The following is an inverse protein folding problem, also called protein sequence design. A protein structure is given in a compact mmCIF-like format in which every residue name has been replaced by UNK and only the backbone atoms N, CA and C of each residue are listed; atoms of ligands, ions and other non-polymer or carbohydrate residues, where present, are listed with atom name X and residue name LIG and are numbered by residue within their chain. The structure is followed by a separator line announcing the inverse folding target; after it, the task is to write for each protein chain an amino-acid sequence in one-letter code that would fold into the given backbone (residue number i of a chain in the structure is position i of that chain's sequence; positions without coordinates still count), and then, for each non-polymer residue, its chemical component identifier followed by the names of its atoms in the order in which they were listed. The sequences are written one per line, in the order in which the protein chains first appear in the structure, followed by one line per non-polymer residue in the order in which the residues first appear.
data_IF_946591541950
#
_entry.id   IF_946591541950
#
_cell.length_a   1.000
_cell.length_b   1.000
_cell.length_c   1.000
_cell.angle_alpha   90.00
_cell.angle_beta   90.00
_cell.angle_gamma   90.00
#
_symmetry.space_group_name_H-M   'P 1'
#
loop_
_entity.id
_entity.type
_entity.pdbx_description
1 polymer ?
#
# COMPACT_ATOMS: atom_id res chain seq x y z
N UNK A 1 -42.97 12.08 25.99
CA UNK A 1 -42.45 11.02 25.29
C UNK A 1 -42.34 11.33 23.91
N UNK A 2 -41.09 10.89 23.30
CA UNK A 2 -39.97 10.24 24.25
C UNK A 2 -38.38 10.61 23.40
N UNK A 3 -37.82 10.26 23.81
CA UNK A 3 -36.26 10.73 23.33
C UNK A 3 -35.34 10.82 22.45
N UNK A 4 -34.85 11.85 22.15
CA UNK A 4 -33.88 12.10 21.28
C UNK A 4 -32.38 11.04 22.20
N UNK A 5 -32.85 9.70 21.29
CA UNK A 5 -31.50 9.46 21.54
C UNK A 5 -30.13 9.53 21.01
N UNK A 6 -29.74 10.08 22.19
CA UNK A 6 -27.60 10.94 22.08
C UNK A 6 -26.89 9.28 21.58
N UNK A 7 -26.85 9.33 19.96
CA UNK A 7 -25.74 7.89 19.72
C UNK A 7 -24.31 9.21 19.28
N UNK A 8 -23.98 9.97 19.46
CA UNK A 8 -23.35 10.99 19.45
C UNK A 8 -21.62 10.52 20.38
N UNK A 9 -21.75 9.79 20.90
CA UNK A 9 -20.24 9.20 21.81
C UNK A 9 -19.20 8.77 21.76
N UNK A 10 -19.42 7.86 20.46
CA UNK A 10 -18.07 7.22 19.99
C UNK A 10 -17.57 7.69 18.54
N UNK A 11 -17.55 8.77 17.64
CA UNK A 11 -17.20 9.24 16.76
C UNK A 11 -16.53 10.63 16.58
N UNK A 12 -16.20 11.06 18.45
CA UNK A 12 -15.45 12.07 18.85
C UNK A 12 -13.64 11.65 18.80
N UNK A 13 -13.66 10.22 18.56
CA UNK A 13 -12.18 9.92 18.62
C UNK A 13 -11.59 10.14 17.71
N UNK A 14 -12.16 10.06 16.39
CA UNK A 14 -11.35 9.64 15.35
C UNK A 14 -10.76 10.66 14.13
N UNK A 15 -11.63 11.94 14.44
CA UNK A 15 -11.60 13.33 14.30
C UNK A 15 -10.04 13.68 15.34
N UNK A 16 -9.95 13.82 16.35
CA UNK A 16 -9.29 14.00 17.63
C UNK A 16 -8.09 13.40 17.01
N UNK A 17 -7.92 11.95 16.75
CA UNK A 17 -6.83 11.35 16.52
C UNK A 17 -5.92 11.68 15.15
N UNK A 18 -7.22 12.12 14.29
CA UNK A 18 -6.62 12.70 12.99
C UNK A 18 -5.91 13.81 13.13
N UNK A 19 -6.52 14.22 13.55
CA UNK A 19 -5.83 16.07 14.13
C UNK A 19 -4.80 15.87 14.71
N UNK A 20 -4.79 15.49 15.60
CA UNK A 20 -2.85 14.99 16.71
C UNK A 20 -2.18 14.48 15.84
N UNK A 21 -2.71 13.65 14.75
CA UNK A 21 -1.19 13.35 13.50
C UNK A 21 -0.78 14.40 13.05
N UNK A 22 -2.16 14.85 12.04
CA UNK A 22 -1.44 15.75 11.15
C UNK A 22 -0.85 17.18 11.86
N UNK A 23 -1.07 17.67 12.92
CA UNK A 23 -0.19 18.53 13.39
C UNK A 23 1.39 17.75 14.02
N UNK A 24 1.47 16.65 14.48
CA UNK A 24 2.29 15.65 14.68
C UNK A 24 3.31 15.96 13.81
N UNK A 25 2.77 15.96 12.52
CA UNK A 25 3.99 16.44 11.25
C UNK A 25 3.93 17.41 11.08
N UNK A 26 3.10 18.24 11.23
CA UNK A 26 3.40 19.46 10.73
C UNK A 26 4.42 20.51 11.78
N UNK A 27 4.02 20.07 13.65
CA UNK A 27 5.13 20.46 14.58
C UNK A 27 6.52 20.03 14.18
N UNK A 28 6.66 18.53 13.90
CA UNK A 28 7.86 18.25 13.41
C UNK A 28 8.42 18.33 12.58
N UNK A 29 7.56 18.61 11.43
CA UNK A 29 8.74 19.49 10.13
C UNK A 29 9.18 20.55 10.52
N UNK A 30 7.96 21.50 11.16
CA UNK A 30 8.39 23.38 11.97
C UNK A 30 9.76 22.60 12.52
N UNK A 31 10.13 21.92 14.03
CA UNK A 31 11.28 21.63 14.77
C UNK A 31 12.47 21.24 14.10
N UNK A 32 12.22 20.48 12.57
CA UNK A 32 13.53 19.97 12.52
C UNK A 32 13.98 21.40 11.18
N UNK A 33 12.79 21.71 10.55
CA UNK A 33 13.32 23.12 9.67
C UNK A 33 14.13 24.12 10.57
N UNK A 34 13.18 24.35 12.44
CA UNK A 34 14.11 24.58 13.01
C UNK A 34 15.70 24.86 13.96
N UNK A 35 15.89 23.69 13.42
CA UNK A 35 16.97 22.76 14.01
C UNK A 35 16.82 22.05 15.72
N UNK A 36 15.96 22.06 16.24
CA UNK A 36 15.55 21.72 17.12
C UNK A 36 15.28 19.93 17.44
N UNK A 37 15.36 19.37 16.21
CA UNK A 37 15.32 17.91 16.25
C UNK A 37 16.13 17.35 15.17
N UNK A 38 16.77 16.64 15.39
CA UNK A 38 17.50 16.04 14.52
C UNK A 38 16.82 15.40 13.31
N UNK A 39 17.80 14.88 12.23
CA UNK A 39 16.72 13.98 11.00
C UNK A 39 16.26 13.28 11.50
N UNK A 40 17.31 11.94 11.85
CA UNK A 40 16.32 11.03 12.74
C UNK A 40 15.55 10.38 13.28
N UNK A 41 15.44 11.71 14.55
CA UNK A 41 14.19 12.12 14.90
C UNK A 41 13.02 12.29 14.26
N UNK A 42 13.14 13.40 13.73
CA UNK A 42 11.90 13.54 12.53
C UNK A 42 11.54 12.57 11.87
N UNK A 43 12.43 11.94 10.93
CA UNK A 43 12.16 11.00 9.98
C UNK A 43 11.24 9.77 10.89
N UNK A 44 11.65 9.55 11.77
CA UNK A 44 11.28 8.13 12.62
C UNK A 44 9.51 8.78 13.30
N UNK A 45 9.63 10.16 13.44
CA UNK A 45 8.55 10.48 13.93
C UNK A 45 7.27 10.77 12.91
N UNK A 46 7.63 11.03 11.50
CA UNK A 46 6.77 11.21 10.25
C UNK A 46 6.68 9.98 9.84
N UNK A 47 7.20 8.86 9.64
CA UNK A 47 7.44 7.41 9.96
C UNK A 47 6.24 6.72 10.49
N UNK A 48 6.10 7.40 11.94
CA UNK A 48 4.91 6.38 13.13
C UNK A 48 3.57 6.84 12.62
N UNK A 49 3.81 8.18 12.37
CA UNK A 49 2.30 9.29 11.99
C UNK A 49 1.79 8.36 10.68
N UNK A 50 3.02 8.37 9.71
CA UNK A 50 2.40 7.74 8.61
C UNK A 50 1.54 6.22 9.08
N UNK A 51 2.10 5.30 9.77
CA UNK A 51 1.45 4.15 10.51
C UNK A 51 0.12 4.10 10.54
N UNK A 52 0.11 5.44 11.62
CA UNK A 52 -0.98 6.22 11.80
C UNK A 52 -2.68 6.29 11.32
N UNK A 53 -2.18 7.40 10.21
CA UNK A 53 -3.00 7.74 9.52
C UNK A 53 -3.52 6.65 8.22
N UNK A 54 -2.53 5.32 8.11
CA UNK A 54 -3.45 4.04 7.38
C UNK A 54 -4.47 3.70 8.07
N UNK A 55 -3.85 3.49 9.31
CA UNK A 55 -4.96 2.80 10.26
C UNK A 55 -6.22 3.49 10.54
N UNK A 56 -6.25 4.86 10.43
CA UNK A 56 -7.06 5.76 10.15
C UNK A 56 -7.81 5.87 8.59
N UNK A 57 -7.41 5.65 7.72
CA UNK A 57 -8.29 5.51 6.82
C UNK A 57 -8.59 3.96 6.65
N UNK A 58 -8.37 3.10 6.98
CA UNK A 58 -8.47 1.94 7.20
C UNK A 58 -9.89 1.88 7.80
N UNK A 59 -9.62 2.49 9.22
CA UNK A 59 -11.31 2.28 9.90
C UNK A 59 -11.99 3.12 9.68
N UNK A 60 -11.75 4.68 8.55
CA UNK A 60 -12.48 5.43 7.46
C UNK A 60 -13.71 4.13 7.09
N UNK A 61 -12.85 3.59 6.11
CA UNK A 61 -13.58 2.49 5.09
C UNK A 61 -14.17 1.49 5.59
N UNK A 62 -13.47 0.70 6.66
CA UNK A 62 -14.63 -0.22 7.52
C UNK A 62 -16.07 0.18 7.85
N UNK A 63 -15.88 1.90 8.26
CA UNK A 63 -17.05 2.31 8.77
C UNK A 63 -17.91 3.35 7.48
N UNK A 64 -17.37 2.99 5.91
CA UNK A 64 -17.69 3.68 5.18
C UNK A 64 -17.95 5.81 4.85
N UNK A 65 -16.72 6.11 5.50
CA UNK A 65 -16.65 7.49 6.27
C UNK A 65 -15.98 7.98 4.92
N UNK A 66 -16.23 8.75 4.06
CA UNK A 66 -15.33 9.60 3.27
C UNK A 66 -14.37 10.19 4.10
N UNK A 67 -12.99 9.77 3.60
CA UNK A 67 -12.04 10.72 4.39
C UNK A 67 -12.16 12.84 4.23
N UNK A 68 -12.31 12.97 3.24
CA UNK A 68 -12.95 13.70 2.47
C UNK A 68 -13.86 14.73 3.50
N UNK A 69 -15.37 14.00 3.68
CA UNK A 69 -16.04 14.48 4.31
C UNK A 69 -15.63 14.69 5.35
N UNK A 70 -14.77 14.10 6.14
CA UNK A 70 -14.15 13.96 7.58
C UNK A 70 -13.57 15.57 7.71
N UNK A 71 -12.55 15.37 6.93
CA UNK A 71 -11.72 16.80 6.97
C UNK A 71 -12.11 18.10 5.94
N UNK A 72 -13.27 17.67 5.52
CA UNK A 72 -14.28 19.18 5.53
C UNK A 72 -15.40 19.75 6.69
N UNK A 73 -15.71 18.58 7.42
CA UNK A 73 -16.51 18.63 9.06
C UNK A 73 -15.35 19.45 9.50
N UNK A 74 -14.37 19.11 9.91
CA UNK A 74 -12.89 19.50 10.91
C UNK A 74 -12.32 21.39 10.40
N UNK A 75 -12.61 21.58 9.26
CA UNK A 75 -11.92 23.00 8.60
C UNK A 75 -10.49 21.93 7.93
N UNK A 76 -10.37 21.17 8.19
CA UNK A 76 -8.67 20.65 8.04
C UNK A 76 -8.16 20.14 6.78
N UNK A 77 -8.57 20.23 5.86
CA UNK A 77 -8.21 20.23 3.97
C UNK A 77 -7.12 20.44 4.05
N UNK A 78 -6.21 21.92 4.17
CA UNK A 78 -5.54 22.50 3.92
C UNK A 78 -4.14 21.79 4.99
N UNK A 79 -4.25 21.43 6.25
CA UNK A 79 -3.72 20.98 7.35
C UNK A 79 -3.44 19.84 7.00
N UNK A 80 -4.28 18.80 6.22
CA UNK A 80 -3.91 17.96 5.92
C UNK A 80 -3.17 17.53 5.01
N UNK A 81 -3.48 18.52 3.71
CA UNK A 81 -2.72 18.75 1.94
C UNK A 81 -1.01 19.13 2.60
N UNK A 82 -0.65 19.88 3.40
CA UNK A 82 0.86 19.84 4.02
C UNK A 82 0.85 18.89 4.76
N UNK A 83 0.91 18.06 5.75
CA UNK A 83 0.80 17.30 5.65
C UNK A 83 1.49 15.97 5.28
N UNK A 84 0.68 15.59 4.15
CA UNK A 84 1.02 14.84 2.71
C UNK A 84 2.24 15.23 2.05
N UNK A 85 2.27 16.86 2.06
CA UNK A 85 3.27 17.38 1.03
C UNK A 85 4.93 16.97 1.64
N UNK A 86 4.78 17.14 2.84
CA UNK A 86 5.96 16.57 4.11
C UNK A 86 6.12 15.23 4.05
N UNK A 87 5.38 14.50 4.62
CA UNK A 87 5.18 12.94 4.21
C UNK A 87 6.07 12.45 2.19
N UNK A 88 5.11 13.26 1.27
CA UNK A 88 5.78 12.85 -0.12
C UNK A 88 7.69 13.51 0.10
N UNK A 89 7.73 14.84 0.71
CA UNK A 89 8.99 14.78 0.64
C UNK A 89 10.03 14.15 1.27
N UNK A 90 9.68 13.63 2.36
CA UNK A 90 10.52 12.60 2.84
C UNK A 90 10.72 11.29 2.21
N UNK A 91 9.81 10.76 1.88
CA UNK A 91 9.42 9.52 1.21
C UNK A 91 10.37 9.42 -0.03
N UNK A 92 10.41 10.63 -0.98
CA UNK A 92 10.94 11.03 -2.54
C UNK A 92 12.31 10.70 -2.19
N UNK A 93 12.95 11.50 -0.96
CA UNK A 93 14.16 11.85 -0.44
C UNK A 93 14.73 10.34 0.27
N UNK A 94 13.93 9.50 0.56
CA UNK A 94 14.15 8.16 1.11
C UNK A 94 15.03 7.72 -0.18
N UNK A 95 13.84 7.22 -1.67
CA UNK A 95 13.65 6.75 -2.59
C UNK A 95 14.89 7.17 -3.81
N UNK A 96 14.97 8.24 -3.46
CA UNK A 96 16.40 8.86 -3.78
C UNK A 96 17.53 8.65 -3.77
N UNK A 97 17.41 8.36 -2.34
CA UNK A 97 19.37 7.56 -1.64
C UNK A 97 19.09 6.21 -1.81
N UNK A 98 17.79 5.84 -2.20
CA UNK A 98 18.01 4.18 -2.61
C UNK A 98 18.03 3.92 -4.53
N UNK A 99 17.79 5.09 -5.32
CA UNK A 99 17.93 5.32 -6.35
C UNK A 99 19.48 5.88 -6.90
N UNK A 100 20.34 6.30 -6.15
CA UNK A 100 21.60 6.47 -6.38
C UNK A 100 22.84 5.08 -6.22
N UNK A 101 21.63 4.18 -5.46
CA UNK A 101 22.94 2.58 -5.92
C UNK A 101 22.06 1.73 -7.05
N UNK A 102 21.06 1.93 -7.51
CA UNK A 102 20.30 1.85 -8.93
C UNK A 102 20.45 2.66 -10.06
N UNK A 103 21.45 2.98 -10.44
CA UNK A 103 21.78 3.04 -11.50
C UNK A 103 20.72 2.87 -13.34
N UNK A 104 19.42 3.13 -13.18
CA UNK A 104 19.33 3.29 -14.21
C UNK A 104 18.20 4.81 -14.93
N UNK A 105 18.44 5.03 -15.85
CA UNK A 105 17.74 6.64 -15.74
C UNK A 105 16.81 6.31 -16.98
N UNK A 106 15.97 7.08 -16.26
CA UNK A 106 14.70 7.44 -16.99
C UNK A 106 14.01 8.73 -16.33
N UNK A 107 13.25 9.58 -17.36
CA UNK A 107 12.93 10.84 -17.39
C UNK A 107 12.27 11.06 -15.46
N UNK A 108 13.06 12.16 -15.01
CA UNK A 108 12.25 13.02 -13.31
C UNK A 108 11.70 14.43 -14.08
N UNK A 109 10.07 14.03 -13.85
CA UNK A 109 9.17 14.55 -14.31
C UNK A 109 7.92 14.81 -13.83
N UNK A 110 6.99 13.03 -14.26
CA UNK A 110 5.85 13.11 -13.48
C UNK A 110 5.57 12.53 -11.94
N UNK A 111 6.69 11.94 -11.18
CA UNK A 111 6.73 11.08 -9.89
C UNK A 111 5.56 12.22 -9.05
N UNK A 112 5.70 13.31 -8.92
CA UNK A 112 5.07 14.08 -7.58
C UNK A 112 3.95 13.97 -7.80
N UNK A 113 3.21 13.89 -9.01
CA UNK A 113 1.36 14.31 -8.60
C UNK A 113 1.59 12.48 -8.69
N UNK A 114 1.85 11.27 -9.51
CA UNK A 114 1.67 10.02 -8.75
C UNK A 114 2.00 9.49 -7.45
N UNK A 115 3.33 9.99 -6.82
CA UNK A 115 3.38 9.65 -5.83
C UNK A 115 2.12 9.94 -4.70
N UNK A 116 1.56 10.93 -4.31
CA UNK A 116 0.46 11.79 -3.66
C UNK A 116 -1.35 10.68 -4.10
N UNK A 117 -1.26 10.42 -4.98
CA UNK A 117 -2.58 9.47 -5.81
C UNK A 117 -2.24 8.15 -5.68
N UNK A 118 -1.18 7.62 -5.50
CA UNK A 118 -0.57 6.20 -4.68
C UNK A 118 -0.79 6.44 -3.16
N UNK A 119 -0.64 7.38 -2.64
CA UNK A 119 -0.81 7.26 -1.06
C UNK A 119 -2.40 7.02 -0.99
N UNK A 120 -3.11 7.95 -1.54
CA UNK A 120 -4.26 7.93 -1.61
C UNK A 120 -5.09 6.70 -1.92
N UNK A 121 -4.63 5.89 -3.25
CA UNK A 121 -4.84 4.48 -3.76
C UNK A 121 -4.27 3.12 -2.95
N UNK A 122 -3.25 3.80 -2.13
CA UNK A 122 -2.75 2.33 -1.47
C UNK A 122 -3.39 1.58 -0.78
N UNK A 123 -4.87 2.08 -0.04
CA UNK A 123 -6.10 1.04 0.67
C UNK A 123 -6.36 0.54 -0.92
N UNK A 124 -6.76 0.99 -1.96
CA UNK A 124 -7.44 0.13 -3.35
C UNK A 124 -6.21 -0.62 -3.83
N UNK A 125 -5.21 -0.16 -4.15
CA UNK A 125 -3.99 -1.09 -4.62
C UNK A 125 -3.97 -2.16 -3.56
N UNK A 126 -4.09 -1.98 -2.27
CA UNK A 126 -3.78 -3.40 -1.20
C UNK A 126 -4.92 -4.51 -1.35
N UNK A 127 -5.95 -3.84 -1.63
CA UNK A 127 -7.76 -4.77 -2.15
C UNK A 127 -7.32 -5.38 -2.96
N UNK A 128 -6.93 -4.70 -4.73
CA UNK A 128 -6.61 -5.22 -5.61
C UNK A 128 -5.85 -6.18 -5.87
N UNK A 129 -4.36 -5.55 -5.09
CA UNK A 129 -3.57 -6.80 -5.24
C UNK A 129 -4.13 -8.02 -4.08
N UNK A 130 -4.57 -7.88 -3.02
CA UNK A 130 -4.90 -8.98 -2.21
C UNK A 130 -6.09 -10.01 -3.21
N UNK A 131 -7.11 -9.56 -3.68
CA UNK A 131 -8.04 -9.91 -4.63
C UNK A 131 -7.49 -10.25 -5.66
N UNK A 132 -6.31 -10.20 -6.16
CA UNK A 132 -5.52 -10.45 -7.36
C UNK A 132 -4.58 -12.34 -7.05
N UNK A 133 -4.32 -11.97 -5.77
CA UNK A 133 -3.65 -13.11 -5.55
C UNK A 133 -4.41 -14.09 -5.42
N UNK A 134 -5.78 -14.29 -4.43
CA UNK A 134 -6.73 -15.00 -4.12
C UNK A 134 -7.55 -15.52 -5.17
N UNK A 135 -7.63 -14.76 -6.31
CA UNK A 135 -7.99 -15.22 -7.11
C UNK A 135 -7.52 -16.38 -8.24
N UNK A 136 -6.13 -15.71 -8.68
CA UNK A 136 -5.23 -16.07 -8.98
C UNK A 136 -5.07 -17.62 -8.69
N UNK A 137 -4.86 -17.64 -7.53
CA UNK A 137 -4.88 -19.01 -6.28
C UNK A 137 -5.58 -19.91 -6.76
N UNK A 138 -7.10 -19.72 -6.35
CA UNK A 138 -8.32 -20.49 -6.74
C UNK A 138 -8.61 -20.77 -8.43
N UNK A 139 -8.18 -19.74 -8.90
CA UNK A 139 -8.27 -20.17 -10.76
C UNK A 139 -6.86 -21.63 -10.79
N UNK A 140 -6.01 -21.58 -9.96
CA UNK A 140 -5.26 -22.39 -10.20
C UNK A 140 -5.40 -24.01 -9.21
N UNK A 141 -6.16 -23.71 -8.13
CA UNK A 141 -6.95 -25.04 -7.91
C UNK A 141 -8.13 -25.43 -8.28
N UNK A 142 -8.64 -24.38 -9.07
CA UNK A 142 -10.33 -25.30 -9.51
C UNK A 142 -9.64 -25.13 -11.43
N UNK A 143 -9.47 -24.79 -11.85
CA UNK A 143 -8.89 -25.15 -13.55
C UNK A 143 -7.56 -25.18 -13.78
N UNK A 144 -6.63 -25.51 -12.81
CA UNK A 144 -5.70 -25.41 -13.28
C UNK A 144 -4.57 -24.75 -14.67
N UNK A 145 -3.60 -25.09 -14.62
CA UNK A 145 -2.53 -24.14 -15.40
C UNK A 145 -2.99 -24.67 -16.88
N UNK A 146 -3.43 -25.32 -17.30
CA UNK A 146 -4.36 -25.59 -18.52
C UNK A 146 -5.07 -24.66 -18.86
N UNK A 147 -6.12 -23.82 -18.23
CA UNK A 147 -6.30 -22.14 -19.03
C UNK A 147 -5.87 -21.50 -19.00
N UNK A 148 -4.53 -21.68 -19.95
CA UNK A 148 -3.10 -20.69 -20.26
C UNK A 148 -3.38 -19.44 -20.26
N UNK A 149 -4.24 -19.18 -20.99
CA UNK A 149 -4.51 -17.86 -21.10
C UNK A 149 -5.16 -16.69 -20.26
N UNK A 150 -5.90 -17.64 -19.56
CA UNK A 150 -6.59 -17.01 -18.57
C UNK A 150 -6.03 -16.75 -16.92
N UNK A 151 -5.04 -17.47 -16.60
CA UNK A 151 -3.88 -17.61 -16.15
C UNK A 151 -3.03 -16.92 -16.35
N UNK A 152 -2.34 -16.80 -17.44
CA UNK A 152 -1.43 -16.01 -17.98
C UNK A 152 -1.89 -14.61 -17.53
N UNK A 153 -3.50 -13.88 -17.70
CA UNK A 153 -4.01 -12.61 -17.88
C UNK A 153 -4.01 -12.37 -16.08
N UNK A 154 -4.61 -12.96 -15.39
CA UNK A 154 -4.24 -12.92 -13.91
C UNK A 154 -3.19 -12.37 -13.60
N UNK A 155 -1.95 -13.63 -13.92
CA UNK A 155 -0.48 -13.47 -13.39
C UNK A 155 -0.14 -11.77 -14.07
N UNK A 156 -0.10 -11.29 -14.86
CA UNK A 156 -0.03 -10.02 -15.75
C UNK A 156 -0.86 -8.98 -14.76
N UNK A 157 -1.97 -9.23 -14.22
CA UNK A 157 -2.83 -8.23 -13.53
C UNK A 157 -2.03 -8.44 -12.28
N UNK A 158 -1.77 -9.61 -11.27
CA UNK A 158 -0.98 -9.35 -10.29
C UNK A 158 0.01 -8.57 -10.33
N UNK A 159 1.08 -8.91 -11.42
CA UNK A 159 2.36 -7.93 -11.61
C UNK A 159 2.14 -6.83 -11.49
N UNK A 160 1.14 -6.36 -12.58
CA UNK A 160 0.88 -4.80 -12.93
C UNK A 160 0.58 -4.27 -11.36
N UNK A 161 -0.29 -4.75 -10.36
CA UNK A 161 -0.46 -4.46 -9.53
C UNK A 161 0.43 -4.27 -7.91
N UNK A 162 1.31 -5.18 -8.34
CA UNK A 162 2.18 -5.59 -7.26
C UNK A 162 3.49 -4.39 -7.35
N UNK A 163 3.45 -4.11 -8.60
CA UNK A 163 4.44 -3.25 -9.38
C UNK A 163 4.26 -1.47 -9.08
N UNK A 164 2.62 -1.35 -8.66
CA UNK A 164 2.10 -0.24 -8.31
C UNK A 164 2.27 0.24 -7.23
N UNK A 165 2.75 -0.52 -6.23
CA UNK A 165 2.54 -0.67 -4.72
C UNK A 165 4.22 -0.67 -4.38
N UNK A 166 4.45 0.80 -3.48
CA UNK A 166 5.70 1.37 -3.10
C UNK A 166 6.51 0.21 -2.19
N UNK A 167 7.43 -0.04 -2.15
CA UNK A 167 8.39 -0.94 -1.32
C UNK A 167 8.47 -2.52 -1.57
N UNK A 168 7.89 -3.04 -2.73
CA UNK A 168 7.60 -4.29 -2.83
C UNK A 168 8.23 -4.69 -4.06
N UNK A 169 9.52 -4.55 -4.12
CA UNK A 169 10.41 -4.48 -5.37
C UNK A 169 11.22 -6.23 -5.29
N UNK A 170 11.01 -6.17 -4.08
CA UNK A 170 11.53 -7.83 -3.58
C UNK A 170 10.11 -8.85 -4.07
N UNK A 171 9.08 -8.55 -4.25
CA UNK A 171 8.06 -9.23 -4.30
C UNK A 171 7.10 -9.31 -5.84
N UNK A 172 7.23 -8.32 -6.74
CA UNK A 172 7.73 -8.06 -7.60
C UNK A 172 8.61 -9.00 -8.65
N UNK A 173 9.45 -8.97 -8.25
CA UNK A 173 10.75 -10.15 -8.63
C UNK A 173 10.33 -11.63 -8.63
N UNK A 174 9.75 -11.78 -7.37
CA UNK A 174 9.84 -13.52 -6.79
C UNK A 174 8.58 -13.64 -7.90
N UNK A 175 7.19 -12.78 -7.91
CA UNK A 175 6.30 -13.04 -8.78
C UNK A 175 6.27 -13.30 -10.27
N UNK A 176 7.55 -12.23 -10.32
CA UNK A 176 8.29 -12.24 -12.26
C UNK A 176 8.49 -13.55 -12.22
N UNK A 177 9.48 -14.60 -11.29
CA UNK A 177 9.99 -15.66 -11.58
C UNK A 177 8.99 -16.46 -11.58
N UNK A 178 8.05 -16.28 -10.61
CA UNK A 178 7.08 -17.86 -10.78
C UNK A 178 6.19 -17.61 -11.98
N UNK A 179 5.96 -16.46 -12.25
CA UNK A 179 5.19 -16.30 -13.93
C UNK A 179 6.54 -16.67 -14.89
N UNK A 180 7.36 -16.59 -15.24
CA UNK A 180 7.91 -17.26 -16.23
C UNK A 180 8.15 -18.77 -15.88
N UNK A 181 8.06 -19.31 -14.69
CA UNK A 181 8.60 -20.57 -14.58
C UNK A 181 6.93 -21.18 -15.14
N UNK A 182 5.84 -20.47 -14.93
CA UNK A 182 4.95 -20.75 -15.34
C UNK A 182 4.46 -20.83 -17.03
N UNK A 183 4.91 -19.70 -17.46
CA UNK A 183 5.12 -19.81 -19.24
C UNK A 183 5.92 -20.77 -19.71
N UNK A 184 7.55 -21.07 -19.02
CA UNK A 184 8.00 -22.32 -19.32
C UNK A 184 7.27 -23.82 -19.06
N UNK A 185 6.67 -23.83 -18.85
CA UNK A 185 5.76 -25.03 -18.37
C UNK A 185 4.21 -25.45 -19.18
N UNK A 186 3.89 -24.11 -19.61
CA UNK A 186 2.51 -24.07 -20.44
C UNK A 186 2.98 -24.38 -21.93
N UNK A 187 4.36 -24.13 -22.53
CA UNK A 187 5.11 -23.81 -22.93
C UNK A 187 5.51 -25.96 -23.49
N UNK A 188 5.47 -27.06 -22.02
CA UNK A 188 5.60 -27.71 -21.96
C UNK A 188 4.17 -29.07 -22.49
N UNK A 189 4.24 -30.14 -23.58
CA UNK A 189 3.36 -30.96 -23.42
C UNK A 189 2.96 -32.19 -22.55
N UNK A 190 3.72 -32.09 -21.28
CA UNK A 190 3.85 -33.20 -20.48
C UNK A 190 3.42 -32.47 -18.95
N UNK A 191 2.19 -32.84 -18.28
CA UNK A 191 1.94 -33.38 -17.03
C UNK A 191 2.53 -33.67 -16.32
N UNK A 192 2.92 -32.37 -15.33
CA UNK A 192 3.74 -32.74 -13.99
C UNK A 192 2.50 -32.51 -12.80
N UNK A 193 1.83 -33.90 -12.53
CA UNK A 193 1.19 -33.85 -11.86
C UNK A 193 2.08 -33.36 -10.31
N UNK A 194 0.68 -32.11 -9.58
CA UNK A 194 1.35 -31.66 -8.41
C UNK A 194 1.98 -30.26 -9.07
N UNK A 195 2.50 -29.50 -9.92
CA UNK A 195 3.03 -28.44 -10.57
C UNK A 195 1.95 -27.06 -9.92
N UNK A 196 0.49 -27.30 -10.42
CA UNK A 196 -0.15 -26.62 -9.79
C UNK A 196 -0.41 -26.09 -8.21
N UNK A 197 -0.14 -26.78 -7.30
CA UNK A 197 0.34 -26.70 -6.14
C UNK A 197 1.10 -26.41 -5.65
N UNK A 198 2.37 -26.54 -6.08
CA UNK A 198 3.48 -26.10 -5.60
C UNK A 198 3.29 -24.12 -6.55
N UNK A 199 3.05 -24.18 -7.71
CA UNK A 199 2.99 -22.55 -7.93
C UNK A 199 1.37 -22.22 -7.09
N UNK A 200 0.47 -22.87 -6.34
CA UNK A 200 -0.14 -22.01 -5.65
C UNK A 200 0.46 -21.67 -4.40
N UNK A 201 1.85 -22.47 -3.56
CA UNK A 201 2.27 -22.64 -2.31
C UNK A 201 3.23 -21.59 -2.45
N UNK A 202 3.95 -20.91 -4.15
CA UNK A 202 4.71 -20.22 -3.64
C UNK A 202 4.07 -18.88 -3.98
N UNK A 203 3.08 -18.64 -4.68
CA UNK A 203 2.07 -17.85 -4.62
C UNK A 203 1.60 -17.53 -2.95
N UNK A 204 0.79 -18.32 -2.26
CA UNK A 204 0.59 -18.11 -0.95
C UNK A 204 1.76 -17.60 0.24
N UNK A 205 3.15 -18.06 0.14
CA UNK A 205 4.45 -17.59 0.82
C UNK A 205 4.89 -15.92 0.04
N UNK A 206 4.37 -15.47 -0.75
CA UNK A 206 4.75 -14.61 -1.42
C UNK A 206 3.32 -13.51 -0.76
N UNK A 207 2.28 -13.90 -1.20
CA UNK A 207 1.10 -13.16 -0.56
C UNK A 207 1.47 -13.21 1.00
N UNK A 208 1.84 -14.36 1.74
CA UNK A 208 2.15 -14.08 3.55
C UNK A 208 3.08 -13.09 3.66
N UNK A 209 4.16 -12.63 2.94
CA UNK A 209 5.49 -11.74 2.85
C UNK A 209 4.67 -10.34 2.27
N UNK A 210 3.74 -10.13 1.34
CA UNK A 210 3.06 -8.92 1.27
C UNK A 210 2.16 -8.69 2.26
N UNK A 211 1.39 -9.38 2.89
CA UNK A 211 0.79 -9.22 4.81
C UNK A 211 1.57 -9.03 5.69
N UNK A 212 2.49 -9.52 5.14
CA UNK A 212 3.60 -9.12 6.83
C UNK A 212 4.05 -7.46 6.50
N UNK A 213 4.32 -7.33 5.04
CA UNK A 213 4.69 -5.54 4.59
C UNK A 213 3.74 -5.19 5.24
N UNK A 214 2.69 -5.23 4.68
CA UNK A 214 1.40 -4.59 5.05
C UNK A 214 0.99 -4.46 6.64
N UNK A 215 1.76 -4.98 7.31
CA UNK A 215 0.82 -5.40 8.84
C UNK A 215 2.32 -5.07 9.54
N UNK A 216 3.82 -4.51 8.97
CA UNK A 216 4.74 -4.37 9.18
C UNK A 216 5.20 -4.04 11.10
N UNK A 217 5.61 -5.18 11.36
CA UNK A 217 5.32 -6.02 12.85
C UNK A 217 5.13 -5.08 13.64
N UNK A 218 3.97 -5.77 14.66
CA UNK A 218 3.74 -5.75 16.37
C UNK A 218 5.66 -5.78 17.16
#
# INVERSE_FOLDING_TARGET
MADFNTNTIKDENIESKLFALIHTILNAFQKFEEGLINDTFFRKTVKNAIKSLIKINFYLNEKRIKLSHLLNKMNFTSHYNDAITIINTITSKEISNISIENNFSESTQSSKEELSSILMELPGITLEITSSFITLMDALKLKGINEGELIIKMFKTLIKNVKRFPGNEEIHFNLKQIYKHVLSYMDREEGIDGFNEKIVDELYQIFKDFQRKLNLKR
#
